data_IF_061523251158
#
_entry.id   IF_061523251158
#
_cell.length_a   1.000
_cell.length_b   1.000
_cell.length_c   1.000
_cell.angle_alpha   90.00
_cell.angle_beta   90.00
_cell.angle_gamma   90.00
#
_symmetry.space_group_name_H-M   'P 1'
#
loop_
_entity.id
_entity.type
_entity.pdbx_description
1 polymer ?
#
# COMPACT_ATOMS: atom_id res chain seq x y z
N UNK A 1 5.91 -0.02 14.46
CA UNK A 1 4.62 0.25 13.42
C UNK A 1 4.74 -0.89 12.48
N UNK A 2 3.57 -1.96 12.85
CA UNK A 2 2.91 -2.29 11.53
C UNK A 2 2.77 -0.61 10.75
N UNK A 3 2.63 -0.98 9.63
CA UNK A 3 2.31 0.43 8.75
C UNK A 3 0.50 -0.02 9.13
N UNK A 4 -0.42 0.98 9.50
CA UNK A 4 -2.11 0.71 8.98
C UNK A 4 -1.49 -0.28 7.63
N UNK A 5 -1.02 -2.06 7.87
CA UNK A 5 -1.58 -3.14 7.03
C UNK A 5 -2.74 -2.62 6.90
N UNK A 6 -3.18 -1.89 5.44
CA UNK A 6 -4.72 -2.35 5.02
C UNK A 6 -4.40 -3.70 5.26
N UNK A 7 -3.86 -5.10 5.34
CA UNK A 7 -4.53 -5.99 5.65
C UNK A 7 -5.96 -6.35 5.25
N UNK A 8 -6.23 -5.61 3.98
CA UNK A 8 -7.11 -6.40 3.61
C UNK A 8 -7.60 -7.31 3.51
N UNK A 9 -8.08 -8.02 4.91
CA UNK A 9 -8.95 -9.40 4.92
C UNK A 9 -10.06 -9.29 4.10
N UNK A 10 -9.88 -9.42 2.89
CA UNK A 10 -10.74 -9.54 2.04
C UNK A 10 -11.39 -10.76 2.53
N UNK A 11 -12.58 -10.61 2.89
CA UNK A 11 -13.32 -12.14 3.14
C UNK A 11 -13.95 -12.11 1.78
N UNK A 12 -13.32 -12.80 0.96
CA UNK A 12 -13.71 -13.13 -0.71
C UNK A 12 -14.77 -13.71 -0.87
N UNK A 13 -15.90 -13.53 -0.79
CA UNK A 13 -17.05 -13.91 -1.56
C UNK A 13 -17.17 -13.54 -3.14
N UNK A 14 -17.19 -15.14 -3.16
CA UNK A 14 -16.68 -15.00 -4.93
C UNK A 14 -17.64 -14.49 -5.63
N UNK A 15 -17.45 -13.93 -5.90
CA UNK A 15 -18.38 -13.09 -7.11
C UNK A 15 -17.46 -13.36 -8.66
N UNK A 16 -17.25 -14.00 -9.59
CA UNK A 16 -17.08 -14.86 -10.06
C UNK A 16 -17.12 -13.66 -11.29
N UNK A 17 -16.09 -12.67 -11.35
CA UNK A 17 -15.87 -12.51 -12.81
C UNK A 17 -14.39 -13.00 -13.24
N UNK A 18 -14.82 -13.44 -14.08
CA UNK A 18 -13.24 -14.06 -14.74
C UNK A 18 -12.23 -12.67 -14.95
N UNK A 19 -11.27 -12.76 -14.26
CA UNK A 19 -10.08 -11.73 -13.72
C UNK A 19 -9.22 -12.24 -15.51
N UNK A 20 -9.23 -10.86 -16.39
CA UNK A 20 -8.71 -10.87 -17.24
C UNK A 20 -7.23 -10.76 -17.17
N UNK A 21 -5.93 -11.52 -17.73
CA UNK A 21 -5.00 -11.42 -17.71
C UNK A 21 -4.68 -10.11 -18.21
N UNK A 22 -3.90 -9.23 -17.05
CA UNK A 22 -3.71 -7.80 -17.91
C UNK A 22 -2.43 -8.03 -18.46
N UNK A 23 -1.38 -8.37 -17.76
CA UNK A 23 0.12 -8.59 -18.20
C UNK A 23 0.24 -9.79 -19.50
N UNK A 24 0.98 -9.42 -20.47
CA UNK A 24 2.00 -10.51 -21.21
C UNK A 24 2.73 -11.24 -20.65
N UNK A 25 3.04 -12.09 -20.93
CA UNK A 25 4.17 -13.37 -20.45
C UNK A 25 5.15 -12.19 -20.54
N UNK A 26 5.21 -12.11 -21.80
CA UNK A 26 7.02 -11.40 -22.21
C UNK A 26 7.42 -10.67 -21.43
N UNK A 27 6.44 -9.72 -20.07
CA UNK A 27 7.16 -8.86 -19.33
C UNK A 27 7.59 -9.80 -18.25
N UNK A 28 7.25 -10.59 -17.85
CA UNK A 28 7.49 -11.68 -16.92
C UNK A 28 9.08 -11.85 -16.16
N UNK A 29 9.73 -11.36 -17.03
CA UNK A 29 11.04 -11.71 -16.41
C UNK A 29 11.81 -10.15 -16.35
N UNK A 30 11.19 -9.46 -17.09
CA UNK A 30 11.43 -7.83 -17.10
C UNK A 30 11.13 -7.74 -15.22
N UNK A 31 10.09 -7.99 -15.24
CA UNK A 31 9.20 -7.78 -13.51
C UNK A 31 9.74 -8.56 -12.39
N UNK A 32 9.87 -9.58 -12.71
CA UNK A 32 11.23 -10.31 -12.02
C UNK A 32 12.76 -9.77 -11.55
N UNK A 33 13.41 -9.43 -12.50
CA UNK A 33 14.34 -8.87 -12.75
C UNK A 33 14.12 -7.33 -11.36
N UNK A 34 13.64 -6.41 -11.83
CA UNK A 34 13.18 -5.43 -10.81
C UNK A 34 12.81 -5.82 -9.75
N UNK A 35 11.41 -6.57 -8.98
CA UNK A 35 11.97 -6.79 -7.88
C UNK A 35 12.82 -8.01 -7.07
N UNK A 36 14.20 -8.61 -7.97
CA UNK A 36 14.95 -8.75 -7.48
C UNK A 36 15.77 -7.76 -6.76
N UNK A 37 15.85 -6.76 -7.80
CA UNK A 37 16.80 -5.74 -7.49
C UNK A 37 16.52 -5.06 -6.31
N UNK A 38 14.75 -4.65 -6.60
CA UNK A 38 14.31 -4.54 -5.45
C UNK A 38 14.27 -4.75 -3.75
N UNK A 39 14.29 -5.83 -3.88
CA UNK A 39 14.28 -6.89 -2.45
C UNK A 39 15.57 -6.69 -2.12
N UNK A 40 16.85 -6.94 -3.14
CA UNK A 40 17.99 -6.97 -2.58
C UNK A 40 18.78 -5.40 -1.71
N UNK A 41 17.93 -4.44 -1.99
CA UNK A 41 18.23 -3.41 -0.94
C UNK A 41 17.29 -3.55 0.27
N UNK A 42 16.14 -4.90 1.17
CA UNK A 42 16.16 -5.08 2.23
C UNK A 42 16.12 -6.22 2.82
N UNK A 43 17.59 -6.65 2.18
CA UNK A 43 18.35 -7.98 2.50
C UNK A 43 17.31 -9.06 2.24
N UNK A 44 16.64 -8.72 1.39
CA UNK A 44 15.72 -10.09 0.82
C UNK A 44 15.71 -11.01 -0.99
N UNK A 45 15.51 -11.92 -1.00
CA UNK A 45 15.99 -12.32 -2.19
C UNK A 45 14.35 -13.32 -2.79
N UNK A 46 14.30 -13.18 -4.00
CA UNK A 46 13.12 -13.92 -4.39
C UNK A 46 13.41 -15.62 -4.27
N UNK A 47 12.48 -16.65 -3.72
CA UNK A 47 12.46 -18.05 -3.70
C UNK A 47 13.08 -19.08 -4.69
N UNK A 48 13.04 -20.20 -4.41
CA UNK A 48 13.09 -20.97 -5.55
C UNK A 48 11.18 -21.08 -6.25
N UNK A 49 11.77 -20.97 -8.04
CA UNK A 49 10.32 -20.99 -8.32
C UNK A 49 9.81 -18.89 -8.22
N UNK A 50 10.83 -18.65 -8.19
CA UNK A 50 10.30 -17.18 -7.96
C UNK A 50 9.45 -16.96 -7.00
N UNK A 51 9.76 -17.11 -5.74
CA UNK A 51 8.54 -17.27 -4.67
C UNK A 51 8.82 -15.90 -3.72
N UNK A 52 8.10 -14.78 -3.87
CA UNK A 52 8.19 -13.68 -3.18
C UNK A 52 8.44 -14.14 -1.64
N UNK A 53 8.97 -13.19 -1.07
CA UNK A 53 9.26 -13.60 0.34
C UNK A 53 7.36 -12.67 1.28
N UNK A 54 7.79 -13.42 2.06
CA UNK A 54 6.45 -13.18 3.06
C UNK A 54 6.50 -11.59 3.19
N UNK A 55 5.14 -10.72 2.62
CA UNK A 55 5.32 -9.69 2.51
C UNK A 55 5.57 -8.96 3.87
N UNK A 56 5.13 -9.33 5.51
CA UNK A 56 5.91 -9.40 6.41
C UNK A 56 7.42 -8.64 6.80
N UNK A 57 7.94 -9.81 6.13
CA UNK A 57 9.67 -9.51 5.66
C UNK A 57 10.06 -8.13 5.39
N UNK A 58 9.18 -7.94 3.91
CA UNK A 58 9.54 -6.69 3.37
C UNK A 58 8.89 -5.86 4.43
N UNK A 59 7.91 -5.67 4.94
CA UNK A 59 7.44 -4.51 5.61
C UNK A 59 8.29 -4.34 6.81
N UNK A 60 8.85 -5.30 7.41
CA UNK A 60 9.45 -4.79 8.86
C UNK A 60 11.14 -4.78 8.22
N UNK A 61 11.76 -5.09 7.38
CA UNK A 61 13.13 -4.57 6.69
C UNK A 61 13.04 -3.29 6.19
N UNK A 62 12.00 -2.71 5.36
CA UNK A 62 11.83 -1.59 5.01
C UNK A 62 11.20 -0.71 6.31
N UNK A 63 10.61 -0.74 6.86
CA UNK A 63 10.06 -0.61 8.26
C UNK A 63 11.05 0.18 9.13
N UNK A 64 12.43 -0.67 9.35
CA UNK A 64 13.28 0.00 10.32
C UNK A 64 13.66 1.66 9.41
N UNK A 65 13.58 2.03 8.46
CA UNK A 65 14.30 2.56 7.23
C UNK A 65 13.21 4.12 7.48
N UNK A 66 11.80 3.35 7.33
CA UNK A 66 10.49 4.29 7.52
C UNK A 66 10.51 5.25 8.82
N UNK A 67 10.80 4.27 9.67
CA UNK A 67 10.50 4.88 11.56
C UNK A 67 12.16 5.10 11.77
N UNK A 68 13.16 5.61 11.20
CA UNK A 68 14.08 6.01 11.47
C UNK A 68 14.03 7.43 12.44
N UNK A 69 15.34 7.41 12.86
CA UNK A 69 15.30 8.79 13.92
C UNK A 69 15.41 10.28 12.93
N UNK A 70 15.04 10.06 11.74
CA UNK A 70 15.06 11.19 10.68
C UNK A 70 14.84 10.92 9.47
N UNK A 71 14.35 11.59 8.56
CA UNK A 71 13.74 12.11 7.00
C UNK A 71 15.06 11.19 6.03
N UNK A 72 16.19 10.82 6.33
CA UNK A 72 17.12 10.80 5.60
C UNK A 72 17.06 9.26 5.29
N UNK A 73 16.68 8.45 6.16
CA UNK A 73 16.15 7.24 5.92
C UNK A 73 14.92 6.77 5.16
N UNK A 74 13.78 8.10 5.34
CA UNK A 74 12.75 7.88 4.41
C UNK A 74 13.06 8.03 2.87
N UNK A 75 14.25 9.62 2.74
CA UNK A 75 14.74 9.36 1.45
C UNK A 75 15.06 8.74 0.97
N UNK A 76 15.67 7.83 1.48
CA UNK A 76 16.61 6.41 1.47
C UNK A 76 15.59 5.64 0.45
N UNK A 77 14.20 5.13 1.29
CA UNK A 77 12.75 4.68 1.06
C UNK A 77 12.54 4.74 -0.42
N UNK A 78 12.46 6.13 -0.46
CA UNK A 78 11.59 6.57 -1.63
C UNK A 78 12.82 6.65 -2.77
N UNK A 79 14.32 6.94 -2.76
CA UNK A 79 15.20 6.68 -3.72
C UNK A 79 14.90 4.91 -4.35
N UNK A 80 15.10 3.95 -3.39
CA UNK A 80 14.96 3.03 -3.78
C UNK A 80 13.59 2.33 -4.52
N UNK A 81 12.05 2.90 -3.58
CA UNK A 81 11.28 2.84 -4.27
C UNK A 81 11.14 3.34 -5.84
N UNK A 82 11.58 4.96 -6.19
CA UNK A 82 11.94 5.66 -7.45
C UNK A 82 12.91 4.19 -8.25
N UNK A 83 13.75 3.99 -8.25
CA UNK A 83 14.80 2.99 -8.46
C UNK A 83 13.66 1.72 -9.89
N UNK A 84 13.04 1.39 -8.23
CA UNK A 84 12.18 -0.12 -9.10
C UNK A 84 11.06 0.76 -9.83
N UNK A 85 10.15 1.40 -9.47
CA UNK A 85 9.49 2.10 -10.30
C UNK A 85 9.62 2.31 -11.55
N UNK A 86 11.13 2.92 -11.98
CA UNK A 86 12.02 2.89 -13.03
C UNK A 86 12.07 1.58 -13.91
N UNK A 87 12.33 0.85 -12.88
CA UNK A 87 12.83 -0.31 -13.83
C UNK A 87 11.20 -1.28 -14.48
N UNK A 88 10.93 -1.06 -13.27
CA UNK A 88 9.04 -1.80 -14.11
C UNK A 88 8.98 -1.00 -15.28
N UNK A 89 8.76 0.51 -14.88
CA UNK A 89 7.87 1.40 -15.84
C UNK A 89 6.97 1.34 -16.84
N UNK A 90 6.82 0.80 -18.06
CA UNK A 90 5.75 0.01 -18.54
C UNK A 90 4.88 -1.16 -18.49
N UNK A 91 6.17 -2.06 -17.45
CA UNK A 91 5.49 -3.41 -17.15
C UNK A 91 4.51 -3.04 -15.70
N UNK A 92 4.11 -2.04 -15.09
CA UNK A 92 3.18 -1.44 -14.24
C UNK A 92 2.18 -2.45 -14.36
N UNK A 93 1.34 -2.75 -15.58
CA UNK A 93 0.18 -3.23 -15.66
C UNK A 93 0.29 -4.83 -14.83
N UNK A 94 1.77 -5.20 -14.46
CA UNK A 94 1.88 -6.36 -14.33
C UNK A 94 1.94 -6.20 -12.82
N UNK A 95 1.82 -5.64 -12.22
CA UNK A 95 1.59 -5.31 -10.95
C UNK A 95 0.51 -4.98 -10.23
N UNK A 96 -0.05 -6.42 -10.50
CA UNK A 96 -1.50 -6.13 -10.57
C UNK A 96 -1.95 -7.51 -9.28
N UNK A 97 -3.10 -7.50 -8.45
CA UNK A 97 -3.11 -8.85 -8.11
C UNK A 97 -3.94 -10.26 -8.40
N UNK A 98 -4.00 -10.16 -9.36
CA UNK A 98 -4.48 -11.37 -10.42
C UNK A 98 -3.45 -11.65 -11.21
N UNK A 99 -2.24 -10.40 -11.39
CA UNK A 99 -1.06 -11.12 -12.50
C UNK A 99 0.21 -11.80 -11.60
N UNK A 100 0.30 -11.13 -10.22
CA UNK A 100 1.41 -11.37 -9.64
C UNK A 100 1.50 -12.45 -8.82
N UNK A 101 0.36 -13.83 -8.64
CA UNK A 101 0.78 -15.17 -8.69
C UNK A 101 1.07 -15.74 -10.19
N UNK A 102 0.65 -15.15 -11.33
CA UNK A 102 0.97 -15.73 -12.37
C UNK A 102 2.75 -15.40 -12.85
N UNK A 103 3.00 -14.44 -12.23
CA UNK A 103 4.50 -13.83 -12.14
C UNK A 103 5.41 -14.99 -10.97
N UNK A 104 4.75 -14.46 -10.31
CA UNK A 104 5.53 -14.70 -8.66
C UNK A 104 4.80 -16.43 -8.25
N UNK A 105 5.87 -17.17 -7.11
CA UNK A 105 5.16 -17.96 -6.23
C UNK A 105 4.87 -17.20 -4.98
N UNK A 106 3.50 -16.75 -4.82
CA UNK A 106 3.16 -16.28 -3.41
C UNK A 106 2.66 -16.81 -2.26
N UNK A 107 3.06 -16.24 -1.33
CA UNK A 107 2.10 -17.03 0.09
C UNK A 107 0.88 -15.99 0.31
N UNK A 108 -0.29 -16.74 -0.02
CA UNK A 108 -1.51 -16.53 0.98
C UNK A 108 -2.08 -15.50 -0.14
N UNK A 109 -2.66 -14.15 0.55
CA UNK A 109 -3.19 -12.72 0.31
C UNK A 109 -1.94 -11.89 -0.10
N UNK A 110 -0.62 -11.70 0.20
CA UNK A 110 0.53 -11.33 -0.24
C UNK A 110 0.58 -10.49 -1.19
N UNK A 111 0.01 -11.02 -2.43
CA UNK A 111 -0.12 -10.28 -3.45
C UNK A 111 -1.22 -9.24 -3.66
N UNK A 112 -1.79 -8.85 -2.83
CA UNK A 112 -3.14 -7.63 -2.73
C UNK A 112 -1.79 -7.10 -1.74
N UNK A 113 -1.21 -7.75 -0.75
CA UNK A 113 -0.12 -6.27 -0.27
C UNK A 113 1.01 -5.80 -0.58
N UNK A 114 1.46 -7.00 -1.91
CA UNK A 114 2.57 -6.20 -2.67
C UNK A 114 2.16 -5.19 -3.96
N UNK A 115 0.83 -5.83 -4.29
CA UNK A 115 0.25 -4.47 -5.21
C UNK A 115 0.17 -3.29 -4.19
N UNK A 116 -0.85 -3.19 -3.86
CA UNK A 116 -0.87 -1.87 -2.73
C UNK A 116 0.02 -1.30 -2.59
N UNK A 117 1.30 -2.14 -1.72
CA UNK A 117 2.75 -1.14 -1.77
C UNK A 117 3.12 -0.41 -2.58
N UNK A 118 3.22 -0.94 -3.85
CA UNK A 118 4.24 -0.82 -4.79
C UNK A 118 3.23 0.52 -5.52
N UNK A 119 1.72 0.60 -5.63
CA UNK A 119 1.32 2.07 -5.80
C UNK A 119 1.12 2.76 -4.43
N UNK A 120 1.32 2.58 -3.26
CA UNK A 120 0.96 3.82 -2.03
C UNK A 120 2.31 4.42 -2.40
N UNK A 121 3.30 3.43 -2.44
CA UNK A 121 4.78 3.72 -2.31
C UNK A 121 5.23 4.67 -3.50
N UNK A 122 4.94 3.90 -4.51
CA UNK A 122 4.88 5.83 -5.39
C UNK A 122 4.33 6.90 -5.31
N UNK A 123 3.11 6.82 -4.92
CA UNK A 123 2.36 7.92 -4.46
C UNK A 123 3.26 8.58 -3.19
N UNK A 124 3.64 8.04 -2.29
CA UNK A 124 4.27 8.87 -1.11
C UNK A 124 5.49 9.11 -1.52
N UNK A 125 6.22 8.52 -2.29
CA UNK A 125 7.52 8.99 -3.45
C UNK A 125 7.68 9.80 -4.43
N UNK A 126 6.88 9.99 -5.03
CA UNK A 126 6.76 10.88 -6.24
C UNK A 126 5.64 11.88 -5.90
N UNK A 127 4.34 11.81 -5.62
CA UNK A 127 3.64 12.58 -5.66
C UNK A 127 3.52 13.14 -4.21
N UNK A 128 3.04 12.95 -3.19
CA UNK A 128 3.54 13.42 -1.79
C UNK A 128 4.36 13.39 -1.56
N UNK A 129 5.40 13.30 -2.06
CA UNK A 129 7.01 13.26 -1.71
C UNK A 129 7.59 14.74 -0.76
N UNK A 130 7.05 15.74 -1.22
CA UNK A 130 6.97 17.28 -0.27
C UNK A 130 6.29 16.87 1.34
N UNK A 131 4.97 16.35 0.94
CA UNK A 131 4.23 16.09 2.02
C UNK A 131 5.23 15.14 3.50
N UNK A 132 5.41 13.87 2.48
CA UNK A 132 5.74 13.00 3.28
C UNK A 132 7.40 13.08 4.56
N UNK A 133 8.08 14.32 3.38
CA UNK A 133 9.52 14.64 3.94
C UNK A 133 9.06 15.84 5.13
N UNK A 134 8.21 16.58 4.77
CA UNK A 134 7.90 17.56 5.49
C UNK A 134 7.25 17.45 6.86
N UNK A 135 6.27 16.32 6.56
CA UNK A 135 5.31 15.96 7.69
C UNK A 135 6.25 14.59 8.72
N UNK A 136 7.25 14.32 8.25
CA UNK A 136 8.02 12.93 8.51
C UNK A 136 8.08 12.58 10.14
N UNK A 137 7.88 13.15 10.94
CA UNK A 137 7.89 13.36 12.17
C UNK A 137 6.73 13.20 12.69
N UNK A 138 5.78 13.73 12.31
CA UNK A 138 4.78 13.79 13.11
C UNK A 138 4.16 12.42 12.11
N UNK A 139 4.06 12.26 10.74
CA UNK A 139 3.12 10.87 10.68
C UNK A 139 3.93 9.87 11.09
N UNK A 140 5.09 9.69 11.05
CA UNK A 140 5.86 8.77 11.99
C UNK A 140 5.64 8.66 13.38
N UNK A 141 4.73 9.24 14.07
CA UNK A 141 4.61 9.30 15.40
C UNK A 141 3.16 8.74 15.44
N UNK A 142 1.83 8.70 14.75
CA UNK A 142 0.95 8.50 14.39
C UNK A 142 0.63 7.11 15.11
N UNK A 143 1.41 6.18 14.42
CA UNK A 143 1.24 4.68 14.84
C UNK A 143 1.40 4.79 15.83
N UNK A 144 2.02 5.30 16.72
CA UNK A 144 2.42 5.01 18.32
C UNK A 144 1.40 5.72 19.24
N UNK A 145 0.64 7.76 18.74
CA UNK A 145 -0.18 8.21 19.41
C UNK A 145 -1.09 7.97 19.25
N UNK A 146 -1.43 7.64 18.14
CA UNK A 146 -2.67 7.33 17.14
C UNK A 146 -3.71 5.83 17.13
N UNK A 147 -2.52 4.68 17.36
CA UNK A 147 -2.16 3.31 17.35
C UNK A 147 -3.78 2.74 18.11
N UNK A 148 -3.95 3.03 18.91
CA UNK A 148 -5.38 2.72 19.38
C UNK A 148 -6.68 2.97 18.68
N UNK A 149 -6.95 4.28 18.21
CA UNK A 149 -7.79 4.96 17.64
C UNK A 149 -7.64 3.88 15.95
N UNK A 150 -6.60 3.61 15.34
CA UNK A 150 -6.24 3.14 13.94
C UNK A 150 -6.87 1.81 14.53
N UNK A 151 -6.49 1.02 15.65
CA UNK A 151 -7.25 -0.24 15.52
C UNK A 151 -8.73 -0.69 15.96
N UNK A 152 -9.40 1.25 16.18
CA UNK A 152 -10.68 1.14 16.24
C UNK A 152 -11.59 1.20 14.92
N UNK A 153 -10.62 1.69 13.75
CA UNK A 153 -11.28 2.20 13.02
C UNK A 153 -10.99 0.41 12.44
N UNK A 154 -9.88 -0.09 11.95
CA UNK A 154 -9.60 -1.73 11.58
C UNK A 154 -10.62 -2.79 11.63
N UNK A 155 -11.20 -2.59 13.37
CA UNK A 155 -12.08 -3.42 13.62
C UNK A 155 -13.52 -3.24 13.36
N UNK A 156 -13.86 -1.43 12.86
CA UNK A 156 -15.08 -1.08 12.90
C UNK A 156 -15.13 -2.05 10.91
N UNK A 157 -13.81 -1.37 9.87
CA UNK A 157 -14.35 -2.21 8.85
C UNK A 157 -14.32 -3.45 8.81
N UNK A 158 -13.43 -4.74 9.47
CA UNK A 158 -13.66 -5.90 9.83
C UNK A 158 -15.30 -6.11 10.00
N UNK A 159 -15.95 -5.36 11.10
CA UNK A 159 -17.11 -5.57 11.59
C UNK A 159 -17.98 -5.47 10.20
N UNK A 160 -17.70 -4.20 9.52
CA UNK A 160 -18.91 -4.12 8.82
C UNK A 160 -18.55 -5.08 7.58
N UNK A 161 -17.16 -5.53 7.00
CA UNK A 161 -17.42 -6.30 5.89
C UNK A 161 -18.27 -7.71 6.72
N UNK A 162 -17.77 -8.19 7.52
CA UNK A 162 -18.26 -9.66 8.48
C UNK A 162 -20.14 -9.41 8.56
N UNK A 163 -20.41 -8.25 8.90
CA UNK A 163 -21.85 -8.03 8.58
C UNK A 163 -22.56 -7.76 6.72
N UNK A 164 -21.99 -8.06 5.77
CA UNK A 164 -22.03 -8.30 4.56
C UNK A 164 -22.71 -6.70 4.21
N UNK A 165 -22.21 -5.71 4.93
CA UNK A 165 -22.30 -4.32 4.10
C UNK A 165 -21.39 -4.47 2.62
N UNK A 166 -21.95 -2.82 1.96
CA UNK A 166 -21.00 -3.04 1.12
C UNK A 166 -19.75 -2.56 1.08
N UNK A 167 -18.89 -3.30 0.86
CA UNK A 167 -17.25 -3.23 0.96
C UNK A 167 -17.06 -1.66 0.16
N UNK A 168 -17.30 -1.51 -0.56
CA UNK A 168 -16.89 0.18 -0.81
C UNK A 168 -17.42 1.39 0.30
N UNK A 169 -18.07 1.03 0.79
CA UNK A 169 -19.10 2.04 1.90
C UNK A 169 -18.08 1.61 3.64
N UNK A 170 -17.72 0.57 3.47
CA UNK A 170 -16.84 -0.19 4.76
C UNK A 170 -15.27 0.70 4.15
N UNK A 171 -15.36 0.83 3.23
CA UNK A 171 -13.88 1.51 2.81
C UNK A 171 -13.69 2.66 2.72
N UNK A 172 -14.95 3.30 2.63
CA UNK A 172 -14.95 5.02 2.37
C UNK A 172 -14.60 5.05 4.20
N UNK A 173 -15.60 4.91 4.89
CA UNK A 173 -15.87 4.85 6.52
C UNK A 173 -14.81 5.11 6.96
N UNK A 174 -13.72 3.50 6.95
CA UNK A 174 -12.39 3.65 7.34
C UNK A 174 -11.66 4.56 6.73
N UNK A 175 -11.52 5.18 5.74
CA UNK A 175 -10.78 6.34 4.48
C UNK A 175 -11.16 7.78 5.66
N UNK A 176 -12.02 7.97 5.97
CA UNK A 176 -12.66 8.94 6.75
C UNK A 176 -12.37 8.87 8.07
N UNK A 177 -12.33 7.76 9.11
CA UNK A 177 -12.04 7.60 10.21
C UNK A 177 -10.26 7.29 10.65
N UNK A 178 -9.91 6.92 9.53
CA UNK A 178 -8.32 7.42 9.16
C UNK A 178 -7.86 8.63 8.96
N UNK A 179 -8.73 9.46 8.27
CA UNK A 179 -8.46 10.99 8.21
C UNK A 179 -8.72 11.69 9.09
N UNK A 180 -9.47 11.27 10.03
CA UNK A 180 -9.94 12.41 11.14
C UNK A 180 -8.63 12.10 12.60
N UNK A 181 -8.09 10.67 12.57
CA UNK A 181 -7.06 10.43 13.21
C UNK A 181 -5.73 10.93 12.81
N UNK A 182 -5.27 11.47 11.91
CA UNK A 182 -3.90 11.73 10.83
C UNK A 182 -4.38 13.51 11.43
N UNK A 183 -6.00 14.28 10.66
CA UNK A 183 -6.05 15.55 11.57
C UNK A 183 -6.05 15.93 12.68
N UNK A 184 -6.35 14.85 13.83
CA UNK A 184 -6.19 15.16 14.87
C UNK A 184 -4.77 15.47 15.62
N UNK A 185 -3.89 14.71 14.86
CA UNK A 185 -2.42 14.72 15.51
C UNK A 185 -1.05 15.44 14.60
N UNK A 186 -1.95 15.63 13.18
CA UNK A 186 -1.04 16.07 12.45
C UNK A 186 -1.54 17.29 11.67
N UNK A 187 -2.53 17.66 12.04
CA UNK A 187 -3.12 18.41 10.89
C UNK A 187 -3.73 18.10 9.56
N UNK A 188 -4.38 19.02 8.53
CA UNK A 188 -5.00 18.98 7.88
C UNK A 188 -4.40 17.89 6.42
N UNK A 189 -3.31 18.17 6.10
CA UNK A 189 -2.15 17.81 5.38
C UNK A 189 -2.13 16.33 5.75
N UNK A 190 -1.75 16.07 6.59
CA UNK A 190 -1.63 14.87 7.37
C UNK A 190 -2.91 13.71 6.68
N UNK A 191 -4.00 14.88 7.19
CA UNK A 191 -5.44 14.30 6.71
C UNK A 191 -5.49 13.60 5.37
N UNK A 192 -5.35 15.11 4.88
CA UNK A 192 -4.91 14.71 3.18
C UNK A 192 -4.70 13.70 2.71
N UNK A 193 -3.16 13.62 3.41
CA UNK A 193 -2.19 12.30 3.04
C UNK A 193 -2.28 11.06 2.90
N UNK A 194 -3.40 11.06 4.03
CA UNK A 194 -3.76 9.50 4.40
C UNK A 194 -4.97 8.74 3.55
N UNK A 195 -6.01 10.01 3.25
CA UNK A 195 -7.08 10.18 2.14
C UNK A 195 -6.75 9.35 1.29
N UNK A 196 -5.60 10.30 0.44
CA UNK A 196 -5.14 10.40 -0.96
C UNK A 196 -4.55 8.65 -1.05
N UNK A 197 -3.65 8.27 0.17
CA UNK A 197 -3.15 6.91 0.05
C UNK A 197 -4.25 5.80 0.13
N UNK A 198 -5.45 5.68 0.99
CA UNK A 198 -6.19 5.08 0.72
C UNK A 198 -7.03 5.12 -0.68
N UNK A 199 -7.08 5.95 -1.10
CA UNK A 199 -8.11 5.96 -2.46
C UNK A 199 -6.87 5.43 -3.24
N UNK A 200 -5.78 5.38 -3.48
CA UNK A 200 -4.71 4.98 -4.30
C UNK A 200 -4.76 3.08 -4.53
N UNK A 201 -4.32 3.09 -2.83
CA UNK A 201 -4.40 1.27 -2.48
C UNK A 201 -5.75 0.50 -3.03
N UNK A 202 -7.24 1.38 -2.64
CA UNK A 202 -8.38 1.14 -3.26
C UNK A 202 -8.73 0.99 -4.78
N UNK A 203 -7.99 2.07 -5.68
CA UNK A 203 -8.56 2.51 -7.05
C UNK A 203 -7.50 0.74 -7.95
N UNK A 204 -6.23 0.22 -6.93
CA UNK A 204 -5.67 -1.03 -7.42
C UNK A 204 -5.88 -2.41 -6.94
N UNK A 205 -6.45 -2.51 -5.41
CA UNK A 205 -6.48 -3.78 -5.16
C UNK A 205 -8.84 -3.79 -5.16
N UNK A 206 -9.09 -2.77 -5.30
CA UNK A 206 -10.95 -2.59 -5.02
C UNK A 206 -11.25 -1.87 -6.33
N UNK A 207 -10.97 -1.65 -7.79
CA UNK A 207 -10.94 -1.35 -9.03
C UNK A 207 -12.89 -1.27 -8.73
N UNK A 208 -13.40 -2.19 -8.57
CA UNK A 208 -14.99 -1.89 -8.46
C UNK A 208 -15.55 -0.89 -7.32
N UNK A 209 -14.45 0.22 -6.62
CA UNK A 209 -15.22 1.07 -5.44
C UNK A 209 -14.18 2.05 -6.15
N UNK A 210 -13.64 2.80 -7.03
CA UNK A 210 -13.00 3.61 -7.94
C UNK A 210 -14.13 4.58 -8.15
N UNK A 211 -15.34 4.67 -8.12
CA UNK A 211 -16.78 5.64 -8.63
C UNK A 211 -16.83 6.18 -7.53
N UNK A 212 -16.62 5.23 -6.60
CA UNK A 212 -17.28 5.60 -5.54
C UNK A 212 -16.26 6.45 -4.33
N UNK A 213 -15.44 6.13 -4.50
CA UNK A 213 -14.41 6.91 -3.10
C UNK A 213 -14.42 7.75 -2.94
N UNK A 214 -13.82 8.01 -1.29
CA UNK A 214 -14.03 9.38 -0.73
C UNK A 214 -12.97 10.60 -1.65
N UNK A 215 -13.96 11.55 -1.28
CA UNK A 215 -13.05 12.78 -2.48
C UNK A 215 -12.21 13.43 -1.31
N UNK A 216 -11.05 13.48 -1.78
CA UNK A 216 -10.15 13.57 -0.50
C UNK A 216 -9.75 15.19 -0.52
N UNK A 217 -9.59 15.87 0.58
CA UNK A 217 -9.36 17.48 0.31
C UNK A 217 -7.97 17.80 -0.48
N UNK A 218 -7.69 18.66 -1.19
CA UNK A 218 -6.41 19.51 -1.45
C UNK A 218 -5.27 19.55 -0.25
N UNK A 219 -4.12 19.48 -0.77
CA UNK A 219 -2.83 20.24 0.26
C UNK A 219 -3.34 21.28 0.12
N UNK A 220 -2.43 22.10 1.27
CA UNK A 220 -2.53 23.28 2.33
C UNK A 220 -1.37 24.23 1.12
N UNK A 221 -1.64 24.95 0.57
CA UNK A 221 -0.81 25.78 -0.38
C UNK A 221 0.19 26.65 0.08
#
# INVERSE_FOLDING_TARGET
>A
MMKAFILLTIALCAVGTFAQQTCDQSHYDSVRTCYSQFLNNYNLSLGANYTLPRYTALASNRGRDEMGFNNLNMAKVCMIQNTFSNCIGPDNVCIDPTDLPQIFGVFANDHYAYTEDFFIANYECQTAYNITMNNFYCLASIGRSGYNAIMQCEAQLEADINNNHDVCAAENTYTQCLMNIYISYCGKDAGSYICNIQNVGLTHILPQCTQNVTTCPPYSS
#
